data_IF_437066381914
#
_entry.id   IF_437066381914
#
_cell.length_a   1.000
_cell.length_b   1.000
_cell.length_c   1.000
_cell.angle_alpha   90.00
_cell.angle_beta   90.00
_cell.angle_gamma   90.00
#
_symmetry.space_group_name_H-M   'P 1'
#
loop_
_entity.id
_entity.type
_entity.pdbx_description
1 polymer ?
#
# COMPACT_ATOMS: atom_id res chain seq x y z
N UNK A 1 -58.92 7.34 -41.10
CA UNK A 1 -57.43 8.36 -40.84
C UNK A 1 -57.45 8.45 -39.29
N UNK A 2 -56.24 7.68 -38.80
CA UNK A 2 -56.04 7.09 -37.59
C UNK A 2 -54.59 7.60 -37.63
N UNK A 3 -54.33 8.99 -36.63
CA UNK A 3 -53.65 9.43 -36.21
C UNK A 3 -53.14 8.28 -35.34
N UNK A 4 -51.68 7.94 -35.57
CA UNK A 4 -50.42 7.42 -34.66
C UNK A 4 -49.93 8.37 -34.07
N UNK A 5 -50.17 8.83 -32.74
CA UNK A 5 -49.33 9.84 -31.38
C UNK A 5 -47.99 8.86 -31.42
N UNK A 6 -47.36 9.89 -31.72
CA UNK A 6 -45.46 9.21 -31.67
C UNK A 6 -45.48 9.42 -30.47
N UNK A 7 -45.08 8.89 -29.59
CA UNK A 7 -44.32 8.95 -28.10
C UNK A 7 -43.20 9.47 -28.31
N UNK A 8 -43.33 10.46 -27.61
CA UNK A 8 -41.27 11.28 -27.49
C UNK A 8 -40.78 10.42 -26.31
N UNK A 9 -39.73 10.17 -26.54
CA UNK A 9 -38.74 9.69 -26.41
C UNK A 9 -38.36 10.34 -24.97
N UNK A 10 -38.51 9.54 -23.98
CA UNK A 10 -37.74 10.18 -22.54
C UNK A 10 -36.52 10.50 -22.85
N UNK A 11 -36.28 11.53 -22.37
CA UNK A 11 -34.56 11.99 -22.40
C UNK A 11 -33.99 10.74 -21.16
N UNK A 12 -32.77 9.63 -21.96
CA UNK A 12 -32.12 9.08 -21.26
C UNK A 12 -31.08 10.02 -20.39
N UNK A 13 -31.54 9.56 -19.01
CA UNK A 13 -30.58 10.87 -18.32
C UNK A 13 -29.18 9.57 -17.79
N UNK A 14 -28.39 9.78 -18.68
CA UNK A 14 -27.17 8.73 -18.58
C UNK A 14 -26.27 9.83 -17.78
N UNK A 15 -26.20 9.76 -16.61
CA UNK A 15 -25.56 10.15 -15.69
C UNK A 15 -25.09 8.65 -14.83
N UNK A 16 -24.81 8.02 -15.65
CA UNK A 16 -24.01 6.75 -14.90
C UNK A 16 -22.89 7.40 -14.26
N UNK A 17 -22.83 7.47 -12.38
CA UNK A 17 -22.01 7.85 -11.72
C UNK A 17 -20.96 7.08 -12.12
N UNK A 18 -19.52 7.84 -12.04
CA UNK A 18 -18.34 7.22 -12.46
C UNK A 18 -17.94 6.02 -11.30
N UNK A 19 -17.50 4.74 -11.58
CA UNK A 19 -17.34 4.37 -10.75
C UNK A 19 -16.52 4.44 -9.81
N UNK A 20 -17.03 4.29 -8.01
CA UNK A 20 -16.05 4.63 -7.16
C UNK A 20 -14.46 4.08 -7.40
N UNK A 21 -14.03 5.43 -7.37
CA UNK A 21 -12.34 5.41 -7.19
C UNK A 21 -11.56 4.71 -6.33
N UNK A 22 -10.97 3.73 -7.17
CA UNK A 22 -10.00 2.70 -5.87
C UNK A 22 -8.72 3.88 -5.35
N UNK A 23 -8.67 3.67 -4.14
CA UNK A 23 -7.83 5.04 -3.38
C UNK A 23 -7.13 4.13 -2.37
N UNK A 24 -5.52 4.09 -2.67
CA UNK A 24 -4.80 3.79 -1.58
C UNK A 24 -3.88 4.60 -0.83
N UNK A 25 -3.40 4.64 0.42
CA UNK A 25 -2.63 4.90 1.54
C UNK A 25 -1.28 4.94 1.46
N UNK A 26 -0.70 5.72 1.15
CA UNK A 26 0.64 5.13 1.46
C UNK A 26 1.68 5.39 2.51
N UNK A 27 1.75 4.53 3.58
CA UNK A 27 1.91 4.49 4.70
C UNK A 27 3.52 5.19 4.85
N UNK A 28 3.30 6.43 5.68
CA UNK A 28 4.71 7.05 6.16
C UNK A 28 5.31 7.07 7.37
N UNK A 29 6.09 7.22 7.85
CA UNK A 29 6.63 7.50 9.26
C UNK A 29 6.05 8.46 10.08
N UNK A 30 5.21 9.60 9.18
CA UNK A 30 4.45 10.63 10.30
C UNK A 30 2.77 9.81 10.10
N UNK A 31 2.83 8.53 9.86
CA UNK A 31 1.42 7.59 10.70
C UNK A 31 2.03 7.51 11.76
N UNK A 32 2.95 7.05 12.21
CA UNK A 32 3.67 6.23 13.19
C UNK A 32 4.08 4.85 12.63
N UNK A 33 4.74 4.18 13.10
CA UNK A 33 5.13 2.81 13.33
C UNK A 33 4.11 1.71 13.79
N UNK A 34 3.67 1.11 13.02
CA UNK A 34 2.28 0.28 12.78
C UNK A 34 2.67 -1.22 12.47
N UNK A 35 3.95 -1.50 12.74
CA UNK A 35 4.45 -3.07 12.57
C UNK A 35 3.68 -4.02 13.23
N UNK A 36 3.05 -3.85 14.28
CA UNK A 36 2.19 -4.75 15.63
C UNK A 36 1.09 -4.84 16.03
N UNK A 37 0.31 -3.55 14.87
CA UNK A 37 -1.00 -3.09 15.05
C UNK A 37 -1.64 -2.52 13.53
N UNK A 38 -0.96 -3.36 12.65
CA UNK A 38 -1.10 -3.01 11.48
C UNK A 38 -2.84 -3.19 11.00
N UNK A 39 -3.72 -3.96 11.52
CA UNK A 39 -5.13 -4.31 11.34
C UNK A 39 -5.65 -3.44 12.35
N UNK A 40 -5.55 -2.38 13.06
CA UNK A 40 -5.49 -1.05 13.66
C UNK A 40 -5.96 0.05 12.68
N UNK A 41 -4.47 -0.02 12.58
CA UNK A 41 -4.02 0.78 11.30
C UNK A 41 -5.25 0.76 10.05
N UNK A 42 -5.40 -0.34 9.52
CA UNK A 42 -5.86 -0.61 8.48
C UNK A 42 -7.65 -0.08 8.47
N UNK A 43 -8.06 -0.67 9.10
CA UNK A 43 -9.32 -0.55 10.17
C UNK A 43 -9.54 1.21 10.60
N UNK A 44 -8.73 1.81 10.64
CA UNK A 44 -8.65 3.11 10.75
C UNK A 44 -9.03 3.62 9.57
N UNK A 45 -7.48 3.61 8.09
CA UNK A 45 -7.99 4.07 7.17
C UNK A 45 -9.08 3.65 6.02
N UNK A 46 -9.52 2.34 6.44
CA UNK A 46 -11.24 2.41 6.20
C UNK A 46 -12.18 3.07 6.68
N UNK A 47 -12.35 3.75 7.74
CA UNK A 47 -13.38 4.72 7.82
C UNK A 47 -12.98 6.11 7.17
N UNK A 48 -12.07 6.22 6.60
CA UNK A 48 -11.60 7.84 5.47
C UNK A 48 -11.62 7.49 4.41
N UNK A 49 -12.38 5.81 4.03
CA UNK A 49 -12.60 5.51 2.25
C UNK A 49 -11.30 5.27 1.86
N UNK A 50 -10.23 4.96 2.18
CA UNK A 50 -8.99 4.20 1.67
C UNK A 50 -9.60 2.17 1.55
N UNK A 51 -9.29 2.58 0.28
CA UNK A 51 -9.57 0.88 -0.02
C UNK A 51 -7.82 -0.25 0.13
N UNK A 52 -7.28 0.47 0.10
CA UNK A 52 -5.46 -0.50 0.57
C UNK A 52 -4.35 0.25 1.26
N UNK A 53 -3.90 -0.17 1.57
CA UNK A 53 -2.32 0.47 2.47
C UNK A 53 -1.20 -0.20 1.81
N UNK A 54 -0.44 0.90 1.36
CA UNK A 54 1.01 0.60 0.92
C UNK A 54 1.45 0.55 2.03
N UNK A 55 2.55 -0.92 2.47
CA UNK A 55 3.43 -0.52 3.63
C UNK A 55 4.53 -1.29 3.44
N UNK A 56 5.79 -0.46 4.19
CA UNK A 56 6.60 -2.07 4.14
C UNK A 56 7.34 -3.37 4.24
N UNK A 57 6.67 -4.00 3.59
CA UNK A 57 7.21 -5.69 3.88
C UNK A 57 8.07 -5.92 5.17
N UNK A 58 9.31 -5.12 4.76
CA UNK A 58 10.30 -5.33 6.62
C UNK A 58 9.87 -4.79 7.64
N UNK A 59 8.62 -3.56 7.73
CA UNK A 59 7.82 -3.29 8.73
C UNK A 59 8.53 -1.63 8.58
N UNK A 60 7.99 -0.64 9.15
CA UNK A 60 8.57 0.68 9.15
C UNK A 60 10.09 0.91 9.70
N UNK A 61 9.26 0.37 10.52
CA UNK A 61 10.49 0.88 11.64
C UNK A 61 12.67 0.17 10.85
N UNK A 62 12.02 -0.83 10.23
CA UNK A 62 12.77 -1.38 9.25
C UNK A 62 13.14 -0.06 7.65
N UNK A 63 12.22 0.21 7.11
CA UNK A 63 12.45 1.15 6.17
C UNK A 63 12.88 2.18 6.60
N UNK A 64 12.58 2.68 7.43
CA UNK A 64 13.33 3.95 7.97
C UNK A 64 14.59 4.39 8.49
N UNK A 65 15.08 3.01 8.28
CA UNK A 65 16.75 2.73 9.07
C UNK A 65 17.51 3.38 7.95
N UNK A 66 18.39 4.62 8.66
CA UNK A 66 19.33 4.69 7.72
C UNK A 66 21.03 4.11 7.72
N UNK A 67 21.23 3.74 6.17
CA UNK A 67 22.75 2.94 6.14
C UNK A 67 23.35 3.60 6.97
N UNK A 68 24.59 2.74 7.41
CA UNK A 68 26.01 2.60 7.71
C UNK A 68 26.69 2.18 7.56
N UNK A 69 27.72 2.06 7.40
CA UNK A 69 29.06 1.31 6.81
C UNK A 69 29.36 -0.43 7.38
N UNK A 70 28.71 0.24 9.38
CA UNK A 70 29.04 -1.21 9.99
C UNK A 70 27.57 -1.45 10.43
N UNK A 71 26.69 -0.78 9.78
CA UNK A 71 25.37 -0.72 10.86
C UNK A 71 24.83 -2.06 9.98
N UNK A 72 24.21 -2.78 11.11
CA UNK A 72 23.14 -3.89 10.65
C UNK A 72 21.39 -3.36 10.45
N UNK A 73 20.87 -3.25 9.43
CA UNK A 73 19.30 -3.08 9.27
C UNK A 73 18.42 -3.93 10.04
N UNK A 74 17.65 -3.06 10.79
CA UNK A 74 16.56 -3.96 11.60
C UNK A 74 15.94 -5.36 10.69
N UNK A 75 15.90 -5.94 11.75
CA UNK A 75 15.15 -7.84 11.53
C UNK A 75 14.24 -6.67 10.42
N UNK A 76 13.23 -8.21 9.47
CA UNK A 76 12.14 -7.90 9.10
C UNK A 76 11.16 -8.51 10.47
N UNK A 77 10.58 -6.65 10.78
CA UNK A 77 9.30 -7.30 11.89
C UNK A 77 7.85 -6.75 11.89
N UNK A 78 7.53 -7.66 10.92
CA UNK A 78 5.95 -7.05 10.39
C UNK A 78 5.31 -8.42 10.70
N UNK A 79 4.63 -8.95 11.62
CA UNK A 79 4.29 -10.02 12.24
C UNK A 79 2.84 -10.51 11.20
N UNK A 80 2.73 -11.79 10.62
CA UNK A 80 1.94 -12.31 9.54
C UNK A 80 0.82 -12.15 10.44
N UNK A 81 0.69 -13.03 11.23
CA UNK A 81 -0.90 -13.45 12.14
C UNK A 81 -1.28 -12.53 13.12
N UNK A 82 -1.01 -10.76 12.96
CA UNK A 82 -1.68 -10.14 12.87
C UNK A 82 -3.52 -10.08 12.23
N UNK A 83 -3.17 -10.82 11.15
CA UNK A 83 -4.12 -10.26 10.13
C UNK A 83 -4.05 -11.55 9.16
N UNK A 84 -5.81 -11.84 8.56
CA UNK A 84 -5.82 -13.21 8.24
C UNK A 84 -5.56 -13.65 7.10
N UNK A 85 -4.56 -13.95 6.41
CA UNK A 85 -3.68 -13.98 4.94
C UNK A 85 -5.10 -13.77 3.29
N UNK A 86 -6.28 -13.40 3.66
CA UNK A 86 -7.18 -12.99 2.68
C UNK A 86 -7.06 -11.35 2.63
N UNK A 87 -6.88 -10.96 3.80
CA UNK A 87 -6.66 -9.45 4.09
C UNK A 87 -5.69 -9.00 4.21
N UNK A 88 -4.58 -9.58 4.58
CA UNK A 88 -3.12 -9.66 3.63
C UNK A 88 -3.45 -9.13 2.01
N UNK A 89 -3.37 -10.13 1.24
CA UNK A 89 -3.41 -10.06 0.28
C UNK A 89 -4.63 -9.10 -0.81
N UNK A 90 -5.78 -8.69 0.13
CA UNK A 90 -6.53 -7.51 -0.13
C UNK A 90 -6.69 -6.01 0.02
N UNK A 91 -6.09 -5.53 0.98
CA UNK A 91 -5.72 -4.33 1.79
C UNK A 91 -4.42 -4.26 1.76
N UNK A 92 -3.22 -4.99 2.01
CA UNK A 92 -1.91 -4.65 1.96
C UNK A 92 -0.98 -5.11 0.50
N UNK A 93 -0.82 -3.90 0.05
CA UNK A 93 0.40 -3.49 -0.74
C UNK A 93 2.05 -3.27 -0.22
N UNK A 94 2.35 -4.62 -0.33
CA UNK A 94 4.14 -4.39 -0.12
C UNK A 94 5.10 -3.51 -0.84
N UNK A 95 5.52 -3.02 -0.31
CA UNK A 95 6.59 -2.17 -0.65
C UNK A 95 7.92 -2.14 -0.53
N UNK A 96 9.32 -1.99 -0.85
CA UNK A 96 10.52 -2.45 -0.08
C UNK A 96 10.90 -1.78 0.66
N UNK A 97 12.15 -1.49 1.54
CA UNK A 97 12.72 -0.35 2.01
C UNK A 97 13.19 0.69 1.56
N UNK A 98 12.83 1.82 2.10
CA UNK A 98 13.11 2.91 1.10
C UNK A 98 14.89 3.09 1.02
N UNK A 99 15.19 2.37 1.93
CA UNK A 99 17.25 2.46 2.17
C UNK A 99 17.70 1.23 0.73
N UNK A 100 17.35 0.56 0.33
CA UNK A 100 17.49 -0.49 -0.81
C UNK A 100 17.42 -0.37 -2.05
N UNK A 101 19.65 0.57 -2.26
CA UNK A 101 19.83 1.20 -3.66
C UNK A 101 20.73 -0.07 -3.64
N UNK A 102 20.41 -0.78 -4.60
CA UNK A 102 21.34 -1.90 -5.49
C UNK A 102 22.31 -1.38 -6.21
N UNK A 103 21.97 -0.16 -6.99
CA UNK A 103 22.42 0.91 -8.37
C UNK A 103 23.72 1.87 -7.20
N UNK A 104 23.85 1.95 -6.04
CA UNK A 104 24.89 2.95 -5.45
C UNK A 104 26.00 2.78 -5.74
N UNK A 105 26.10 4.31 -5.38
CA UNK A 105 27.69 4.59 -6.10
C UNK A 105 28.81 3.34 -5.19
N UNK A 106 27.97 3.64 -3.85
CA UNK A 106 28.79 3.08 -2.58
C UNK A 106 28.79 1.87 -2.93
N UNK A 107 29.85 1.17 -2.89
CA UNK A 107 30.40 -0.45 -3.38
C UNK A 107 29.47 -1.37 -1.73
N UNK A 108 29.52 -0.76 -0.70
CA UNK A 108 29.12 -1.75 0.53
C UNK A 108 27.48 -1.41 0.54
N UNK A 109 27.05 -0.28 -0.31
CA UNK A 109 25.87 -0.09 -0.05
C UNK A 109 25.01 -0.72 -0.67
N UNK A 110 25.56 -0.77 -2.18
CA UNK A 110 25.06 -1.62 -3.32
C UNK A 110 25.21 -3.37 -2.85
N UNK A 111 26.06 -4.02 -2.25
CA UNK A 111 26.49 -5.42 -2.16
C UNK A 111 25.14 -5.73 -0.62
N UNK A 112 24.97 -4.91 0.09
CA UNK A 112 24.47 -4.75 1.15
C UNK A 112 22.55 -5.03 0.67
N UNK A 113 22.49 -3.88 0.12
CA UNK A 113 21.17 -3.80 -0.52
C UNK A 113 21.06 -4.92 -1.52
N UNK A 114 21.86 -5.63 -2.59
CA UNK A 114 21.18 -7.27 -2.90
C UNK A 114 21.22 -7.76 -2.01
N UNK A 115 21.64 -8.23 -0.97
CA UNK A 115 21.35 -9.20 -0.38
C UNK A 115 20.05 -9.03 0.83
N UNK A 116 20.08 -7.64 0.72
CA UNK A 116 18.81 -7.11 1.56
C UNK A 116 17.35 -7.54 0.61
N UNK A 117 17.40 -6.96 -0.55
CA UNK A 117 16.05 -7.38 -1.54
C UNK A 117 15.77 -8.59 -1.52
N UNK A 118 16.85 -9.79 -1.52
CA UNK A 118 16.10 -11.15 -1.70
C UNK A 118 15.16 -11.31 -0.05
N UNK A 119 15.57 -11.27 0.70
CA UNK A 119 14.81 -11.44 2.27
C UNK A 119 13.14 -10.94 2.05
N UNK A 120 12.87 -10.01 1.34
CA UNK A 120 11.62 -9.69 1.42
C UNK A 120 10.47 -9.95 0.16
#
# INVERSE_FOLDING_TARGET
MNQKSESKPEPMNTTEEPPPAIVGWYATPTDGIHDTDITEFCAHLGTKNYNFVDYPVGGMKRSIWKPEQDGTPPPIDLPDLQLDPKLWSTYIVGRVSDWIDCDSEQQWLADLSCTEIEKV
#
